data_IF_955677517019
#
_entry.id   IF_955677517019
#
_cell.length_a   1.000
_cell.length_b   1.000
_cell.length_c   1.000
_cell.angle_alpha   90.00
_cell.angle_beta   90.00
_cell.angle_gamma   90.00
#
_symmetry.space_group_name_H-M   'P 1'
#
loop_
_entity.id
_entity.type
_entity.pdbx_description
1 polymer ?
#
# COMPACT_ATOMS: atom_id res chain seq x y z
N UNK A 1 -19.59 -2.93 -32.89
CA UNK A 1 -20.11 -1.62 -31.51
C UNK A 1 -19.56 -3.35 -30.24
N UNK A 2 -19.83 -4.36 -30.10
CA UNK A 2 -19.98 -5.25 -28.77
C UNK A 2 -18.73 -5.58 -28.85
N UNK A 3 -17.53 -5.86 -29.55
CA UNK A 3 -15.93 -6.21 -29.56
C UNK A 3 -15.34 -4.87 -28.78
N UNK A 4 -15.86 -3.41 -28.58
CA UNK A 4 -15.66 -2.08 -28.43
C UNK A 4 -15.74 -2.21 -26.78
N UNK A 5 -16.92 -2.76 -26.54
CA UNK A 5 -17.38 -3.07 -25.00
C UNK A 5 -16.58 -3.88 -24.36
N UNK A 6 -16.17 -5.13 -25.11
CA UNK A 6 -15.61 -6.06 -24.45
C UNK A 6 -14.24 -5.81 -23.96
N UNK A 7 -13.50 -4.93 -24.77
CA UNK A 7 -12.08 -4.72 -24.84
C UNK A 7 -12.10 -3.58 -23.46
N UNK A 8 -12.91 -2.61 -23.72
CA UNK A 8 -12.71 -1.53 -22.61
C UNK A 8 -12.98 -2.13 -21.03
N UNK A 9 -14.01 -2.91 -21.04
CA UNK A 9 -14.05 -4.40 -20.12
C UNK A 9 -12.94 -4.74 -19.49
N UNK A 10 -12.38 -5.37 -20.52
CA UNK A 10 -10.86 -5.93 -20.44
C UNK A 10 -9.70 -5.02 -19.49
N UNK A 11 -9.45 -3.75 -20.01
CA UNK A 11 -8.84 -2.70 -19.70
C UNK A 11 -9.33 -2.21 -18.47
N UNK A 12 -10.57 -1.60 -18.46
CA UNK A 12 -10.97 -1.23 -16.89
C UNK A 12 -10.55 -2.82 -15.65
N UNK A 13 -10.59 -3.45 -15.58
CA UNK A 13 -10.04 -4.86 -15.10
C UNK A 13 -8.16 -4.99 -14.85
N UNK A 14 -7.88 -4.65 -15.77
CA UNK A 14 -6.33 -4.89 -16.23
C UNK A 14 -5.99 -3.23 -15.23
N UNK A 15 -6.37 -2.42 -15.44
CA UNK A 15 -6.29 -1.29 -15.08
C UNK A 15 -6.65 -1.48 -13.24
N UNK A 16 -7.39 -1.52 -12.51
CA UNK A 16 -7.97 -2.15 -11.42
C UNK A 16 -6.44 -2.64 -11.15
N UNK A 17 -6.39 -3.86 -11.29
CA UNK A 17 -4.98 -5.05 -11.09
C UNK A 17 -4.36 -4.33 -11.27
N UNK A 18 -3.76 -3.32 -12.10
CA UNK A 18 -2.54 -2.89 -11.81
C UNK A 18 -2.59 -1.28 -10.52
N UNK A 19 -3.78 -0.62 -10.35
CA UNK A 19 -3.49 -0.01 -9.64
C UNK A 19 -3.20 -0.93 -7.98
N UNK A 20 -4.04 -1.74 -7.71
CA UNK A 20 -4.09 -2.80 -6.85
C UNK A 20 -2.59 -3.38 -6.07
N UNK A 21 -1.97 -3.90 -8.01
CA UNK A 21 -0.61 -4.44 -7.50
C UNK A 21 0.37 -2.99 -7.15
N UNK A 22 0.29 -2.05 -7.78
CA UNK A 22 1.16 -0.69 -7.26
C UNK A 22 1.13 -0.58 -5.81
N UNK A 23 -0.51 -0.07 -5.95
CA UNK A 23 -0.65 0.12 -3.76
C UNK A 23 -0.31 -0.94 -3.11
N UNK A 24 -0.18 -2.20 -3.31
CA UNK A 24 0.53 -3.32 -2.69
C UNK A 24 2.16 -3.07 -2.55
N UNK A 25 3.16 -2.65 -3.17
CA UNK A 25 4.27 -2.36 -3.48
C UNK A 25 3.96 -1.11 -2.24
N UNK A 26 3.23 0.20 -2.91
CA UNK A 26 3.03 0.89 -2.02
C UNK A 26 3.07 1.16 -0.41
N UNK A 27 2.03 0.10 0.07
CA UNK A 27 2.01 -0.23 1.31
C UNK A 27 3.10 -1.24 1.80
N UNK A 28 3.87 -2.06 1.10
CA UNK A 28 5.02 -2.86 1.46
C UNK A 28 6.04 -1.49 1.43
N UNK A 29 6.65 -0.68 0.81
CA UNK A 29 7.49 0.51 0.65
C UNK A 29 7.55 1.51 1.63
N UNK A 30 5.95 1.95 1.92
CA UNK A 30 5.97 3.17 3.11
C UNK A 30 5.85 2.79 4.39
N UNK A 31 5.21 1.40 4.40
CA UNK A 31 5.31 0.90 5.56
C UNK A 31 6.67 0.55 6.45
N UNK A 32 7.68 0.01 5.24
CA UNK A 32 8.69 -0.42 5.87
C UNK A 32 9.91 0.74 5.70
N UNK A 33 9.61 1.67 4.94
CA UNK A 33 10.33 3.04 5.29
C UNK A 33 10.27 4.02 6.10
N UNK A 34 8.85 3.86 6.67
CA UNK A 34 8.69 4.61 7.97
C UNK A 34 8.71 3.81 9.07
N UNK A 35 9.14 2.42 9.84
CA UNK A 35 9.38 1.60 10.26
C UNK A 35 11.05 2.18 10.51
N UNK A 36 11.79 1.66 9.26
CA UNK A 36 12.79 2.01 9.38
C UNK A 36 13.56 3.66 9.85
N UNK A 37 12.50 4.57 9.53
CA UNK A 37 13.41 5.97 9.99
C UNK A 37 12.51 5.91 11.23
N UNK A 38 11.70 5.41 11.50
CA UNK A 38 11.44 5.48 12.92
C UNK A 38 12.43 5.07 14.65
N UNK A 39 12.51 3.69 14.10
CA UNK A 39 13.45 2.96 14.35
C UNK A 39 14.65 3.68 14.37
N UNK A 40 15.03 3.84 13.25
CA UNK A 40 16.56 4.71 13.01
C UNK A 40 16.81 5.75 13.72
N UNK A 41 15.82 6.47 13.52
CA UNK A 41 15.87 8.22 14.39
C UNK A 41 16.22 7.77 15.78
N UNK A 42 15.01 6.85 16.54
CA UNK A 42 15.22 6.79 17.56
C UNK A 42 16.41 5.83 18.19
N UNK A 43 17.38 5.15 17.46
CA UNK A 43 18.25 4.64 17.98
C UNK A 43 19.45 5.17 17.79
N UNK A 44 19.43 6.61 16.80
CA UNK A 44 20.51 7.16 16.69
C UNK A 44 20.45 8.33 17.54
N UNK A 45 19.44 9.25 18.04
CA UNK A 45 18.82 10.17 19.17
C UNK A 45 19.11 9.92 20.71
N UNK A 46 18.31 8.52 20.25
CA UNK A 46 18.07 8.13 21.98
C UNK A 46 16.70 9.19 22.09
N UNK A 47 15.82 9.24 21.25
CA UNK A 47 14.51 10.17 21.29
C UNK A 47 13.76 9.78 20.59
N UNK A 48 12.36 9.71 21.79
CA UNK A 48 10.77 9.44 20.84
C UNK A 48 10.67 10.16 20.04
N UNK A 49 10.72 9.92 18.97
CA UNK A 49 9.84 10.97 17.76
C UNK A 49 8.61 11.03 18.04
N UNK A 50 8.06 9.97 18.54
CA UNK A 50 6.57 10.32 18.64
C UNK A 50 5.97 11.58 19.51
N UNK A 51 6.76 11.59 20.43
CA UNK A 51 6.78 12.87 21.37
C UNK A 51 7.35 14.52 20.48
N UNK A 52 7.64 14.56 19.62
CA UNK A 52 8.40 15.37 18.61
C UNK A 52 7.70 15.57 17.47
N UNK A 53 7.12 15.97 17.14
CA UNK A 53 6.41 16.42 15.87
C UNK A 53 7.15 16.72 15.24
N UNK A 54 8.35 17.96 14.70
CA UNK A 54 9.26 17.86 13.83
C UNK A 54 10.18 16.58 14.01
N UNK A 55 10.04 16.05 14.56
CA UNK A 55 10.90 14.54 14.55
C UNK A 55 9.93 13.83 13.38
N UNK A 56 8.96 13.73 14.16
CA UNK A 56 7.95 12.88 13.51
C UNK A 56 7.58 13.13 11.69
N UNK A 57 7.27 14.39 11.32
CA UNK A 57 7.37 14.94 10.12
C UNK A 57 8.30 14.47 9.32
N UNK A 58 9.85 14.61 10.07
CA UNK A 58 10.79 14.55 9.22
C UNK A 58 10.81 12.97 9.05
N UNK A 59 10.53 12.27 9.88
CA UNK A 59 10.54 10.78 9.33
C UNK A 59 8.88 10.38 8.20
N UNK A 60 8.42 10.59 8.24
CA UNK A 60 7.15 10.96 7.05
C UNK A 60 7.86 11.22 5.75
N UNK A 61 9.03 12.82 6.01
CA UNK A 61 9.51 13.24 4.57
C UNK A 61 10.17 11.76 4.45
N UNK A 62 11.01 11.65 5.24
CA UNK A 62 12.48 10.31 4.64
C UNK A 62 11.38 9.03 4.21
N UNK A 63 10.16 8.92 4.69
CA UNK A 63 9.63 7.62 4.57
C UNK A 63 9.33 7.50 2.72
N UNK A 64 8.34 9.15 2.68
CA UNK A 64 8.00 9.50 1.10
C UNK A 64 9.26 9.65 -0.07
N UNK A 65 10.03 9.92 0.33
CA UNK A 65 11.49 9.71 -0.42
C UNK A 65 12.28 9.02 -0.40
N UNK A 66 11.97 7.91 0.77
CA UNK A 66 12.44 6.44 -0.20
C UNK A 66 11.53 5.81 -0.82
N UNK A 67 10.50 5.68 -0.65
CA UNK A 67 9.37 5.61 -1.30
C UNK A 67 9.32 5.90 -2.65
N UNK A 68 9.61 7.68 -3.25
CA UNK A 68 9.90 7.68 -4.54
C UNK A 68 10.64 6.89 -5.51
N UNK A 69 12.19 7.22 -4.55
CA UNK A 69 13.32 6.23 -4.95
C UNK A 69 13.01 5.01 -5.49
N UNK A 70 12.44 3.97 -4.94
CA UNK A 70 11.09 3.08 -5.45
C UNK A 70 10.83 3.07 -6.42
N UNK A 71 9.76 3.92 -6.69
CA UNK A 71 8.69 4.26 -7.99
C UNK A 71 9.22 3.35 -9.28
N UNK A 72 10.00 3.64 -10.34
CA UNK A 72 10.62 2.81 -11.31
C UNK A 72 10.31 1.41 -11.00
N UNK A 73 10.61 0.57 -10.09
CA UNK A 73 10.85 -0.76 -9.81
C UNK A 73 9.06 -1.00 -8.89
N UNK A 74 7.87 -0.04 -8.80
CA UNK A 74 6.55 -0.46 -8.21
C UNK A 74 6.13 -0.32 -9.61
N UNK A 75 6.47 0.66 -10.31
CA UNK A 75 5.66 0.51 -12.02
C UNK A 75 5.90 -0.68 -12.79
N UNK A 76 7.18 -1.21 -12.70
CA UNK A 76 7.37 -2.81 -13.50
C UNK A 76 6.77 -3.43 -12.79
N UNK A 77 7.25 -3.27 -11.70
CA UNK A 77 6.57 -4.71 -10.66
C UNK A 77 4.98 -4.53 -10.29
N UNK A 78 4.14 -3.66 -10.49
CA UNK A 78 2.98 -3.66 -10.95
C UNK A 78 2.25 -4.07 -12.65
N UNK A 79 2.81 -3.33 -13.14
CA UNK A 79 2.87 -3.92 -14.75
C UNK A 79 3.07 -5.86 -14.47
N UNK A 80 4.21 -6.38 -13.99
CA UNK A 80 3.96 -7.63 -13.84
C UNK A 80 3.09 -8.40 -13.56
N UNK A 81 2.52 -7.81 -12.50
CA UNK A 81 1.80 -8.66 -11.24
C UNK A 81 0.66 -8.47 -11.56
N UNK A 82 0.50 -7.20 -12.22
CA UNK A 82 -1.20 -7.23 -12.70
C UNK A 82 -2.29 -8.19 -13.13
N UNK A 83 -1.30 -9.43 -14.34
CA UNK A 83 -2.48 -10.39 -14.37
C UNK A 83 -2.75 -11.36 -13.17
N UNK A 84 -1.46 -11.04 -12.16
CA UNK A 84 -1.98 -12.31 -10.99
C UNK A 84 -2.88 -11.67 -10.33
N UNK A 85 -2.53 -10.16 -10.48
CA UNK A 85 -3.49 -9.52 -9.01
C UNK A 85 -5.24 -9.50 -9.45
N UNK A 86 -5.34 -9.98 -10.87
CA UNK A 86 -6.93 -9.61 -11.72
C UNK A 86 -7.20 -11.18 -11.08
N UNK A 87 -6.12 -12.42 -11.70
CA UNK A 87 -7.00 -13.34 -11.15
C UNK A 87 -6.93 -13.76 -10.13
N UNK A 88 -6.09 -13.07 -8.49
CA UNK A 88 -6.97 -12.71 -7.56
C UNK A 88 -7.83 -12.17 -6.79
N UNK A 89 -8.37 -11.11 -7.54
CA UNK A 89 -9.61 -10.38 -7.31
C UNK A 89 -10.66 -11.15 -7.64
N UNK A 90 -10.52 -11.79 -9.26
CA UNK A 90 -11.75 -12.83 -9.54
C UNK A 90 -11.53 -14.06 -8.09
N UNK A 91 -11.02 -14.22 -7.94
CA UNK A 91 -11.28 -15.86 -6.83
C UNK A 91 -11.76 -15.17 -5.50
N UNK A 92 -11.45 -14.11 -5.25
CA UNK A 92 -11.80 -13.34 -3.79
C UNK A 92 -13.05 -13.15 -4.64
N UNK A 93 -13.63 -12.41 -5.53
CA UNK A 93 -15.22 -12.26 -5.87
C UNK A 93 -16.42 -13.41 -5.71
N UNK A 94 -15.38 -14.64 -6.28
CA UNK A 94 -16.16 -15.65 -6.59
C UNK A 94 -16.24 -16.74 -5.07
N UNK A 95 -14.81 -16.50 -4.38
CA UNK A 95 -15.32 -16.86 -3.32
C UNK A 95 -15.95 -16.38 -1.92
N UNK A 96 -16.11 -14.86 -1.98
CA UNK A 96 -17.27 -14.52 -1.37
C UNK A 96 -18.59 -13.95 -1.63
N UNK A 97 -18.85 -14.19 -2.72
CA UNK A 97 -19.89 -14.00 -3.72
C UNK A 97 -20.06 -12.75 -3.99
N UNK A 98 -19.12 -11.70 -4.00
CA UNK A 98 -19.85 -10.40 -4.32
C UNK A 98 -20.01 -9.76 -5.59
N UNK A 99 -20.53 -8.62 -5.29
CA UNK A 99 -21.45 -8.09 -6.56
C UNK A 99 -20.70 -8.03 -7.52
N UNK A 100 -19.18 -7.20 -7.89
CA UNK A 100 -18.17 -7.10 -8.63
C UNK A 100 -16.50 -7.77 -7.86
N UNK A 101 -15.91 -6.89 -9.31
CA UNK A 101 -14.82 -7.13 -8.72
C UNK A 101 -14.11 -5.80 -8.27
N UNK A 102 -14.95 -4.71 -8.22
CA UNK A 102 -14.97 -3.74 -7.36
C UNK A 102 -14.84 -3.71 -6.05
N UNK A 103 -16.08 -4.19 -5.60
CA UNK A 103 -15.99 -5.15 -4.18
C UNK A 103 -14.91 -5.78 -3.93
N UNK A 104 -14.38 -6.75 -4.54
CA UNK A 104 -13.32 -7.59 -4.12
C UNK A 104 -11.89 -6.90 -3.74
N UNK A 105 -12.24 -5.82 -4.87
CA UNK A 105 -10.76 -4.99 -5.04
C UNK A 105 -10.73 -3.71 -3.61
N UNK A 106 -12.01 -3.27 -3.18
CA UNK A 106 -12.31 -2.43 -2.47
C UNK A 106 -11.90 -2.97 -0.74
N UNK A 107 -12.19 -4.61 -0.69
CA UNK A 107 -12.13 -5.48 0.33
C UNK A 107 -10.54 -5.20 0.41
N UNK A 108 -9.74 -5.60 -0.40
CA UNK A 108 -8.27 -5.57 0.10
C UNK A 108 -7.64 -4.53 0.09
N UNK A 109 -8.06 -3.53 -0.68
CA UNK A 109 -7.48 -2.47 -0.36
C UNK A 109 -7.46 -1.97 1.35
N UNK A 110 -8.71 -1.51 1.51
CA UNK A 110 -9.21 -1.69 2.86
C UNK A 110 -8.83 -2.57 3.97
N UNK A 111 -8.31 -3.98 3.33
CA UNK A 111 -7.45 -4.33 4.15
C UNK A 111 -6.10 -4.32 5.00
N UNK A 112 -5.88 -3.90 3.49
CA UNK A 112 -3.99 -3.83 3.22
C UNK A 112 -3.60 -2.74 4.31
N UNK A 113 -4.72 -0.91 4.24
CA UNK A 113 -4.96 0.01 4.41
C UNK A 113 -4.62 -0.29 6.34
N UNK A 114 -5.94 -0.90 6.71
CA UNK A 114 -6.18 -1.43 7.72
C UNK A 114 -4.79 -1.87 8.91
N UNK A 115 -4.45 -2.66 7.63
CA UNK A 115 -2.86 -3.48 8.68
C UNK A 115 -2.04 -2.58 8.15
N UNK A 116 -1.24 -1.75 7.16
CA UNK A 116 -0.40 -0.25 7.33
C UNK A 116 -0.97 0.41 8.72
N UNK A 117 -2.15 0.83 8.76
CA UNK A 117 -2.24 2.06 9.71
C UNK A 117 -2.76 1.68 11.03
N UNK A 118 -2.34 0.03 11.66
CA UNK A 118 -2.42 -0.40 12.88
C UNK A 118 -1.08 -0.85 13.03
N UNK A 119 -0.27 -0.58 12.49
CA UNK A 119 1.44 -0.77 12.29
C UNK A 119 1.71 0.56 12.47
N UNK A 120 1.33 1.39 11.85
CA UNK A 120 1.66 2.77 12.56
C UNK A 120 1.58 3.33 13.42
N UNK A 121 0.33 3.10 13.84
CA UNK A 121 -0.52 3.41 14.67
C UNK A 121 0.05 2.87 16.12
N UNK A 122 0.37 1.55 16.17
CA UNK A 122 0.95 0.70 17.35
C UNK A 122 2.02 1.37 17.78
N UNK A 123 3.34 1.60 16.34
CA UNK A 123 4.70 1.71 16.26
C UNK A 123 4.83 3.67 17.35
N UNK A 124 4.01 4.42 17.00
CA UNK A 124 3.40 5.42 17.79
C UNK A 124 2.93 5.53 18.89
N UNK A 125 1.47 4.43 19.59
CA UNK A 125 0.96 4.64 20.56
C UNK A 125 1.77 3.77 21.48
N UNK A 126 2.95 2.93 21.02
CA UNK A 126 3.87 2.39 21.95
C UNK A 126 4.68 2.96 22.81
N UNK A 127 4.81 4.09 22.04
CA UNK A 127 6.07 5.32 22.46
C UNK A 127 5.44 6.39 22.77
N UNK A 128 3.88 6.68 22.66
CA UNK A 128 3.16 7.89 22.90
C UNK A 128 3.39 7.76 24.61
N UNK A 129 3.72 8.98 25.21
CA UNK A 129 3.94 9.39 26.49
C UNK A 129 5.54 8.59 27.44
N UNK A 130 6.12 8.31 26.67
CA UNK A 130 7.39 7.66 27.23
C UNK A 130 8.49 8.59 26.09
#
# INVERSE_FOLDING_TARGET
>A
MAESAEMRAKVAKLGLAAVLAYGLFDAVTYTTFFVLAFLGYEKSTGKNPAANLKALLGIVILMWTGNNVTRPFRVAGAAALAPAIDKGLKGIQEKLNLPSQMYAFALVVGSVAAVCFTIFGCLILSKWGK
#
